data_IF_178183020734
#
_entry.id   IF_178183020734
#
_cell.length_a   1.000
_cell.length_b   1.000
_cell.length_c   1.000
_cell.angle_alpha   90.00
_cell.angle_beta   90.00
_cell.angle_gamma   90.00
#
_symmetry.space_group_name_H-M   'P 1'
#
loop_
_entity.id
_entity.type
_entity.pdbx_description
1 polymer ?
#
# COMPACT_ATOMS: atom_id res chain seq x y z
N UNK A 1 -4.57 19.61 -2.59
CA UNK A 1 -3.84 19.63 -1.25
C UNK A 1 -4.46 19.07 -0.17
N UNK A 2 -3.80 17.95 0.57
CA UNK A 2 -4.18 17.80 1.82
C UNK A 2 -4.30 18.46 2.83
N UNK A 3 -5.01 18.34 3.82
CA UNK A 3 -4.67 19.52 5.08
C UNK A 3 -3.86 18.72 6.26
N UNK A 4 -3.06 19.06 6.97
CA UNK A 4 -2.38 18.74 8.10
C UNK A 4 -3.43 17.67 8.85
N UNK A 5 -4.50 18.07 9.12
CA UNK A 5 -5.38 16.93 9.85
C UNK A 5 -5.66 16.04 8.55
N UNK A 6 -6.30 15.71 7.46
CA UNK A 6 -6.30 15.17 6.48
C UNK A 6 -5.26 14.22 6.42
N UNK A 7 -3.83 14.40 6.14
CA UNK A 7 -2.63 13.61 6.62
C UNK A 7 -2.91 12.85 7.55
N UNK A 8 -2.59 13.83 8.74
CA UNK A 8 -2.54 13.17 10.45
C UNK A 8 -4.11 11.69 10.56
N UNK A 9 -4.84 12.02 9.86
CA UNK A 9 -6.03 10.78 9.34
C UNK A 9 -5.71 10.02 8.75
N UNK A 10 -4.97 10.12 7.99
CA UNK A 10 -4.50 8.80 7.15
C UNK A 10 -3.45 8.21 7.58
N UNK A 11 -2.31 9.29 7.80
CA UNK A 11 -1.89 8.50 8.69
C UNK A 11 -1.68 7.83 9.59
N UNK A 12 -2.63 8.03 10.45
CA UNK A 12 -3.26 7.10 11.43
C UNK A 12 -4.07 5.83 11.44
N UNK A 13 -4.83 5.88 9.59
CA UNK A 13 -5.53 4.95 9.25
C UNK A 13 -4.61 3.91 8.80
N UNK A 14 -3.48 3.97 8.07
CA UNK A 14 -2.20 3.11 7.10
C UNK A 14 -1.53 2.69 8.81
N UNK A 15 -1.41 3.47 10.05
CA UNK A 15 -0.51 2.79 10.99
C UNK A 15 -1.81 1.99 11.68
N UNK A 16 -2.41 1.93 12.15
CA UNK A 16 -4.08 0.96 12.60
C UNK A 16 -4.43 0.20 11.58
N UNK A 17 -3.88 0.29 10.49
CA UNK A 17 -4.33 -1.27 9.29
C UNK A 17 -2.80 -2.16 9.34
N UNK A 18 -1.46 -1.60 9.53
CA UNK A 18 -0.38 -2.27 9.65
C UNK A 18 -0.19 -2.84 10.93
N UNK A 19 -0.48 -2.30 12.06
CA UNK A 19 -0.90 -2.95 13.37
C UNK A 19 -1.95 -4.21 13.73
N UNK A 20 -2.84 -4.06 13.01
CA UNK A 20 -4.08 -5.08 12.93
C UNK A 20 -3.68 -6.09 12.21
N UNK A 21 -2.90 -5.50 10.80
CA UNK A 21 -2.42 -6.98 10.06
C UNK A 21 -1.32 -7.63 10.70
N UNK A 22 -0.26 -7.11 11.27
CA UNK A 22 1.04 -7.57 12.17
C UNK A 22 0.39 -8.29 13.68
N UNK A 23 -0.80 -8.08 14.11
CA UNK A 23 -1.46 -8.89 15.23
C UNK A 23 -1.91 -10.28 14.45
N UNK A 24 -2.19 -10.09 13.28
CA UNK A 24 -3.01 -11.27 12.54
C UNK A 24 -1.43 -12.18 11.80
N UNK A 25 -0.44 -11.80 11.92
CA UNK A 25 0.98 -12.58 11.82
C UNK A 25 0.88 -12.09 10.06
N UNK A 26 0.23 -11.59 9.84
CA UNK A 26 0.43 -10.65 8.49
C UNK A 26 1.77 -9.81 8.23
N UNK A 27 2.62 -9.50 6.97
CA UNK A 27 3.59 -8.60 6.86
C UNK A 27 3.25 -7.79 5.37
N UNK A 28 3.39 -6.65 5.94
CA UNK A 28 3.38 -6.12 3.71
C UNK A 28 4.31 -6.11 3.32
N UNK A 29 3.95 -6.41 2.16
CA UNK A 29 5.03 -6.14 1.15
C UNK A 29 6.27 -5.49 0.91
N UNK A 30 7.33 -5.46 1.29
CA UNK A 30 8.34 -4.30 2.03
C UNK A 30 8.43 -3.43 0.06
N UNK A 31 8.01 -4.03 -1.01
CA UNK A 31 7.99 -3.10 -2.00
C UNK A 31 6.59 -2.46 -2.12
N UNK A 32 5.39 -3.00 -1.48
CA UNK A 32 4.66 -1.94 -1.77
C UNK A 32 3.60 -0.88 -0.76
N UNK A 33 5.05 -1.31 0.29
CA UNK A 33 5.07 -0.18 1.40
C UNK A 33 5.15 0.98 1.28
N UNK A 34 5.57 2.05 0.31
CA UNK A 34 6.27 2.99 -0.20
C UNK A 34 4.67 3.20 -1.18
N UNK A 35 3.86 2.53 -1.31
CA UNK A 35 2.77 3.26 -1.82
C UNK A 35 2.00 3.90 -1.20
N UNK A 36 1.37 2.75 0.08
CA UNK A 36 0.78 3.22 1.62
C UNK A 36 1.18 4.44 2.21
N UNK A 37 2.57 4.91 2.72
CA UNK A 37 3.20 5.94 3.14
C UNK A 37 3.25 7.06 1.84
N UNK A 38 2.89 7.32 0.38
CA UNK A 38 2.72 7.77 -0.39
C UNK A 38 1.13 8.48 -0.37
N UNK A 39 0.50 7.36 0.23
CA UNK A 39 -1.17 7.95 -0.06
C UNK A 39 -1.08 8.92 1.50
N UNK A 40 -0.55 8.00 2.82
CA UNK A 40 -0.67 8.88 3.71
C UNK A 40 -0.01 10.01 3.97
N UNK A 41 1.05 10.40 3.23
CA UNK A 41 1.40 11.75 3.13
C UNK A 41 0.37 12.74 1.87
N UNK A 42 -0.32 11.54 1.29
CA UNK A 42 -1.16 12.83 0.53
C UNK A 42 -0.64 13.03 -0.93
N UNK A 43 0.68 12.32 -1.22
CA UNK A 43 1.20 12.20 -2.48
C UNK A 43 0.32 11.89 -3.59
N UNK A 44 -0.31 10.67 -3.15
CA UNK A 44 -1.11 10.31 -4.43
C UNK A 44 -2.69 9.73 -3.87
N UNK A 45 -3.52 9.89 -4.34
CA UNK A 45 -5.33 9.38 -4.54
C UNK A 45 -5.32 8.27 -3.94
N UNK A 46 -6.47 7.63 -3.18
CA UNK A 46 -6.57 6.29 -2.63
C UNK A 46 -6.69 5.75 -3.72
N UNK A 47 -7.19 6.02 -5.30
CA UNK A 47 -7.29 4.96 -6.28
C UNK A 47 -5.96 4.87 -6.98
N UNK A 48 -5.41 6.06 -7.33
CA UNK A 48 -3.71 5.46 -7.48
C UNK A 48 -3.37 4.59 -6.41
N UNK A 49 -3.50 4.64 -5.27
CA UNK A 49 -2.64 3.41 -4.72
C UNK A 49 -2.99 2.46 -4.63
N UNK A 50 -4.35 1.95 -4.39
CA UNK A 50 -4.94 0.78 -5.25
C UNK A 50 -4.22 0.43 -6.23
N UNK A 51 -4.30 1.00 -7.61
CA UNK A 51 -4.45 0.68 -8.90
C UNK A 51 -2.81 0.18 -9.07
N UNK A 52 -1.24 0.68 -8.03
CA UNK A 52 -0.12 0.63 -8.05
C UNK A 52 -0.13 -0.54 -7.47
N UNK A 53 -1.19 -0.99 -6.08
CA UNK A 53 -0.97 -1.80 -5.67
C UNK A 53 -1.67 -3.41 -6.71
N UNK A 54 -2.83 -3.32 -7.24
CA UNK A 54 -3.16 -4.16 -8.11
C UNK A 54 -1.49 -4.71 -9.62
N UNK A 55 -1.65 -3.64 -9.86
CA UNK A 55 -0.45 -3.28 -11.29
C UNK A 55 0.67 -4.77 -10.26
N UNK A 56 1.15 -3.95 -9.19
CA UNK A 56 2.49 -4.61 -8.29
C UNK A 56 1.88 -6.18 -8.03
N UNK A 57 0.46 -6.71 -7.87
CA UNK A 57 0.24 -7.68 -7.93
C UNK A 57 0.20 -9.21 -9.06
N UNK A 58 -0.60 -8.10 -9.94
CA UNK A 58 -0.97 -8.76 -11.32
C UNK A 58 0.87 -9.07 -12.18
N UNK A 59 1.59 -7.44 -12.21
CA UNK A 59 2.67 -7.93 -12.73
C UNK A 59 3.93 -8.99 -11.70
N UNK A 60 3.31 -9.38 -10.58
CA UNK A 60 4.18 -10.64 -10.15
C UNK A 60 3.09 -11.74 -10.67
N UNK A 61 2.32 -11.55 -10.54
CA UNK A 61 1.42 -12.83 -10.92
C UNK A 61 2.10 -13.36 -12.53
N UNK A 62 2.15 -12.38 -13.64
CA UNK A 62 2.87 -12.98 -15.09
C UNK A 62 4.38 -13.37 -14.90
N UNK A 63 5.01 -12.36 -14.34
CA UNK A 63 6.52 -12.75 -14.10
C UNK A 63 6.96 -14.25 -13.44
N UNK A 64 6.03 -14.61 -12.45
CA UNK A 64 6.36 -15.97 -11.79
C UNK A 64 5.66 -16.95 -12.99
N UNK A 65 4.92 -16.95 -13.88
CA UNK A 65 4.41 -18.29 -14.75
C UNK A 65 5.61 -18.04 -16.14
N UNK A 66 6.07 -16.97 -16.47
CA UNK A 66 7.06 -17.17 -17.44
C UNK A 66 8.40 -17.94 -16.85
N UNK A 67 8.64 -18.18 -15.75
CA UNK A 67 9.44 -18.51 -14.82
C UNK A 67 9.77 -19.85 -15.07
N UNK A 68 8.31 -20.49 -14.80
CA UNK A 68 7.97 -21.47 -14.44
C UNK A 68 7.33 -22.67 -16.08
N UNK A 69 7.87 -21.83 -16.98
CA UNK A 69 7.82 -22.07 -18.10
C UNK A 69 9.07 -22.75 -18.86
#
# INVERSE_FOLDING_TARGET
>A
MLTPEQIAVRTRAVHKARVNNLIEGLREDPRDAPVLDAYARGEISGDEARRQVIEAITGRSVKKRSEAA
#
